data_IF_613319123429
#
_entry.id   IF_613319123429
#
_cell.length_a   1.000
_cell.length_b   1.000
_cell.length_c   1.000
_cell.angle_alpha   90.00
_cell.angle_beta   90.00
_cell.angle_gamma   90.00
#
_symmetry.space_group_name_H-M   'P 1'
#
loop_
_entity.id
_entity.type
_entity.pdbx_description
1 polymer ?
#
# COMPACT_ATOMS: atom_id res chain seq x y z
N UNK A 1 7.87 -19.79 -0.22
CA UNK A 1 7.85 -18.32 -0.78
C UNK A 1 8.24 -17.17 0.25
N UNK A 2 9.05 -16.22 0.04
CA UNK A 2 9.20 -15.57 1.15
C UNK A 2 8.84 -13.97 1.25
N UNK A 3 8.06 -13.33 2.01
CA UNK A 3 6.49 -12.26 2.28
C UNK A 3 8.04 -11.19 2.29
N UNK A 4 7.40 -10.13 1.85
CA UNK A 4 8.56 -8.93 1.85
C UNK A 4 8.59 -8.84 3.71
N UNK A 5 9.98 -8.19 3.84
CA UNK A 5 10.06 -7.96 5.16
C UNK A 5 9.44 -6.70 5.81
N UNK A 6 8.10 -6.45 5.09
CA UNK A 6 7.45 -5.39 5.64
C UNK A 6 6.12 -5.45 5.87
N UNK A 7 5.55 -5.03 6.14
CA UNK A 7 4.07 -4.90 6.63
C UNK A 7 3.16 -3.54 5.85
N UNK A 8 1.60 -3.69 6.06
CA UNK A 8 1.34 -2.46 5.31
C UNK A 8 0.28 -2.06 6.24
N UNK A 9 -0.56 -0.76 6.24
CA UNK A 9 -1.49 -0.38 6.93
C UNK A 9 -2.72 0.32 5.62
N UNK A 10 -2.40 -0.40 4.87
CA UNK A 10 -3.02 0.27 3.41
C UNK A 10 -4.49 -0.04 3.80
N UNK A 11 -4.72 -0.89 3.85
CA UNK A 11 -6.50 -1.33 3.79
C UNK A 11 -7.06 -0.23 5.30
N UNK A 12 -6.92 0.32 6.28
CA UNK A 12 -7.16 0.50 7.46
C UNK A 12 -6.96 2.08 6.80
N UNK A 13 -5.67 2.74 5.83
CA UNK A 13 -5.85 3.92 5.10
C UNK A 13 -6.92 3.99 4.71
N UNK A 14 -7.22 3.11 3.51
CA UNK A 14 -8.44 2.97 2.44
C UNK A 14 -9.50 3.06 3.42
N UNK A 15 -9.88 3.07 4.25
CA UNK A 15 -11.00 2.98 5.06
C UNK A 15 -11.15 4.29 5.94
N UNK A 16 -10.28 4.73 6.48
CA UNK A 16 -10.50 5.82 6.92
C UNK A 16 -10.31 6.96 6.20
N UNK A 17 -10.15 7.01 4.68
CA UNK A 17 -9.72 8.11 3.26
C UNK A 17 -11.48 7.85 2.93
N UNK A 18 -12.80 7.45 3.87
CA UNK A 18 -13.83 7.58 3.34
C UNK A 18 -13.94 5.93 2.15
N UNK A 19 -14.09 5.14 2.74
CA UNK A 19 -13.48 3.49 1.81
C UNK A 19 -13.62 3.21 0.84
N UNK A 20 -12.43 4.17 0.97
CA UNK A 20 -11.60 3.97 -0.71
C UNK A 20 -11.51 2.57 -1.40
N UNK A 21 -12.07 2.14 -2.24
CA UNK A 21 -11.74 0.70 -2.90
C UNK A 21 -10.44 0.27 -3.16
N UNK A 22 -10.00 -0.79 -3.23
CA UNK A 22 -8.37 -0.96 -3.72
C UNK A 22 -8.20 -0.66 -5.46
N UNK A 23 -9.33 -0.28 -6.19
CA UNK A 23 -9.38 -0.03 -7.73
C UNK A 23 -9.07 1.44 -7.58
N UNK A 24 -9.95 2.16 -6.95
CA UNK A 24 -9.89 3.65 -6.83
C UNK A 24 -8.24 4.15 -6.17
N UNK A 25 -7.66 3.60 -5.26
CA UNK A 25 -6.40 3.92 -5.06
C UNK A 25 -5.38 3.48 -6.25
N UNK A 26 -5.69 1.94 -7.01
CA UNK A 26 -4.90 1.90 -7.62
C UNK A 26 -4.97 3.05 -9.06
N UNK A 27 -6.18 3.00 -9.09
CA UNK A 27 -6.22 4.19 -10.65
C UNK A 27 -5.38 5.68 -10.08
N UNK A 28 -5.79 5.93 -8.97
CA UNK A 28 -4.73 7.14 -8.05
C UNK A 28 -2.88 6.70 -8.11
N UNK A 29 -2.62 5.77 -7.96
CA UNK A 29 -0.87 5.99 -8.53
C UNK A 29 -0.74 4.69 -9.76
N UNK A 30 -1.69 4.60 -10.66
CA UNK A 30 -0.97 4.18 -11.57
C UNK A 30 -0.62 2.76 -11.75
N UNK A 31 -1.14 1.71 -10.97
CA UNK A 31 -1.46 0.37 -11.33
C UNK A 31 -2.84 -0.24 -10.89
N UNK A 32 -3.05 -1.86 -10.69
CA UNK A 32 -4.02 -2.57 -11.01
C UNK A 32 -4.59 -2.79 -9.82
N UNK A 33 -6.26 -2.97 -9.59
CA UNK A 33 -6.58 -3.06 -8.65
C UNK A 33 -6.06 -4.58 -7.70
N UNK A 34 -5.44 -5.51 -8.84
CA UNK A 34 -4.86 -6.88 -8.29
C UNK A 34 -3.52 -6.45 -7.90
N UNK A 35 -3.05 -5.59 -8.02
CA UNK A 35 -1.48 -5.19 -7.48
C UNK A 35 -2.04 -4.72 -6.35
N UNK A 36 -2.54 -3.52 -6.51
CA UNK A 36 -2.99 -3.05 -4.65
C UNK A 36 -3.12 -4.44 -3.54
N UNK A 37 -4.15 -5.25 -4.14
CA UNK A 37 -4.80 -6.32 -3.54
C UNK A 37 -3.33 -7.36 -2.65
N UNK A 38 -2.20 -7.14 -4.02
CA UNK A 38 -1.43 -8.06 -3.24
C UNK A 38 -0.41 -7.71 -2.55
N UNK A 39 -0.42 -6.04 -2.73
CA UNK A 39 0.64 -5.48 -1.59
C UNK A 39 -0.18 -5.36 -0.13
N UNK A 40 -1.39 -5.52 -0.71
CA UNK A 40 -2.14 -5.40 0.83
C UNK A 40 -2.04 -6.17 1.68
N UNK A 41 -1.89 -7.59 0.68
CA UNK A 41 -1.50 -9.10 1.53
C UNK A 41 -0.06 -9.84 1.70
N UNK A 42 0.70 -8.27 1.03
CA UNK A 42 2.26 -8.84 1.48
C UNK A 42 2.42 -9.87 0.40
N UNK A 43 2.23 -10.07 -0.63
CA UNK A 43 2.45 -11.02 -1.37
C UNK A 43 3.31 -10.79 -2.07
N UNK A 44 3.77 -9.25 -2.78
CA UNK A 44 3.97 -8.10 -3.39
C UNK A 44 4.60 -7.15 -3.44
N UNK A 45 5.95 -6.54 -3.55
CA UNK A 45 6.50 -5.43 -2.64
C UNK A 45 5.97 -4.79 -4.20
N UNK A 46 6.20 -3.20 -3.72
CA UNK A 46 5.97 -2.20 -5.03
C UNK A 46 6.69 -1.84 -5.12
N UNK A 47 6.96 -1.11 -6.22
CA UNK A 47 8.60 -0.44 -6.69
C UNK A 47 8.34 1.04 -5.48
N UNK A 48 9.23 1.71 -5.13
CA UNK A 48 9.05 2.83 -5.05
C UNK A 48 8.41 4.12 -5.20
N UNK A 49 8.24 3.74 -6.01
CA UNK A 49 7.48 5.12 -6.74
C UNK A 49 6.44 5.21 -6.23
N UNK A 50 6.12 3.91 -6.75
CA UNK A 50 4.37 3.37 -6.02
C UNK A 50 3.85 3.46 -4.53
N UNK A 51 5.06 3.22 -3.71
CA UNK A 51 4.81 3.41 -2.47
C UNK A 51 4.92 5.00 -2.13
N UNK A 52 5.59 5.69 -2.31
CA UNK A 52 5.57 7.03 -2.37
C UNK A 52 4.26 7.81 -2.83
N UNK A 53 3.70 7.00 -4.13
CA UNK A 53 2.36 7.30 -4.25
C UNK A 53 1.06 7.11 -3.33
N UNK A 54 1.19 5.63 -2.60
CA UNK A 54 0.29 5.47 -2.17
C UNK A 54 0.63 6.12 -0.85
N UNK A 55 1.62 6.65 -0.41
CA UNK A 55 1.54 7.30 0.96
C UNK A 55 1.30 8.89 0.50
N UNK A 56 1.39 9.16 -0.37
CA UNK A 56 0.92 10.50 -0.94
C UNK A 56 -0.42 10.89 -0.93
N UNK A 57 -0.91 9.68 -1.35
CA UNK A 57 -2.71 9.81 -1.53
C UNK A 57 -3.59 9.72 0.12
N UNK A 58 -2.79 9.32 0.85
CA UNK A 58 -2.75 9.56 2.20
C UNK A 58 -2.45 10.78 3.30
N UNK A 59 -1.55 11.32 2.52
CA UNK A 59 -1.19 12.38 3.35
C UNK A 59 -0.36 11.75 4.53
N UNK A 60 0.45 10.58 4.19
CA UNK A 60 1.19 10.29 5.51
C UNK A 60 2.19 10.23 5.04
N UNK A 61 3.46 10.06 6.04
CA UNK A 61 5.14 9.25 5.57
C UNK A 61 5.26 8.26 5.49
N UNK A 62 6.27 7.91 4.56
CA UNK A 62 5.85 6.34 4.10
C UNK A 62 6.13 5.54 5.63
N UNK A 63 6.43 5.60 6.25
CA UNK A 63 6.80 5.25 7.34
C UNK A 63 5.48 4.33 8.20
N UNK A 64 4.52 5.79 7.86
CA UNK A 64 2.85 5.17 8.61
C UNK A 64 2.22 4.49 7.27
N UNK A 65 2.47 4.22 6.52
CA UNK A 65 1.90 3.21 5.52
C UNK A 65 2.88 1.83 5.28
N UNK A 66 3.91 2.10 5.62
CA UNK A 66 4.75 0.30 5.25
C UNK A 66 5.93 0.55 6.62
N UNK A 67 5.68 -0.80 7.65
CA UNK A 67 6.67 -0.84 8.80
C UNK A 67 7.63 -1.81 7.87
N UNK A 68 8.87 -1.57 8.71
CA UNK A 68 9.86 -2.38 8.56
C UNK A 68 10.06 -3.68 9.53
N UNK A 69 9.69 -4.98 9.19
CA UNK A 69 9.80 -6.13 9.74
C UNK A 69 11.36 -6.33 10.87
N UNK A 70 11.56 -6.06 11.42
CA UNK A 70 13.04 -6.49 11.91
C UNK A 70 12.63 -8.39 13.11
N UNK A 71 13.80 -9.42 12.24
CA UNK A 71 14.03 -10.18 12.75
C UNK A 71 13.57 -11.26 11.83
#
# INVERSE_FOLDING_TARGET
MTRPPFTNDIRTLRFLAGEMTQGELGQKVGVTRQTIAAVEQGRYSPSLEVAFRIARVFGKPLEAVFQWQEG
#
